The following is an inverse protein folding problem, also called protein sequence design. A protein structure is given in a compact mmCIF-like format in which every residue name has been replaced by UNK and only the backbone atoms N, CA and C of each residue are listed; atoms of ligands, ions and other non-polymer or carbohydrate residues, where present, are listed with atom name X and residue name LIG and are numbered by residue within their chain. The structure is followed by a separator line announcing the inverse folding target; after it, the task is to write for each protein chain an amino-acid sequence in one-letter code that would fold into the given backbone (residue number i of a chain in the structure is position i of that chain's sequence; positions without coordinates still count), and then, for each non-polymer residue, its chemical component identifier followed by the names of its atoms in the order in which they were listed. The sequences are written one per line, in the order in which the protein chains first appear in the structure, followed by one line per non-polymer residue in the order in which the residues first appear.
data_IF_846836429157
#
_entry.id   IF_846836429157
#
_cell.length_a   1.000
_cell.length_b   1.000
_cell.length_c   1.000
_cell.angle_alpha   90.00
_cell.angle_beta   90.00
_cell.angle_gamma   90.00
#
_symmetry.space_group_name_H-M   'P 1'
#
loop_
_entity.id
_entity.type
_entity.pdbx_description
1 polymer ?
#
# COMPACT_ATOMS: atom_id res chain seq x y z
N UNK A 1 -7.44 -16.58 -88.39
CA UNK A 1 -6.23 -16.54 -87.61
C UNK A 1 -6.04 -15.88 -86.33
N UNK A 2 -6.63 -16.53 -85.12
CA UNK A 2 -6.51 -15.73 -84.17
C UNK A 2 -5.61 -16.36 -83.23
N UNK A 3 -4.45 -15.62 -82.45
CA UNK A 3 -3.89 -15.45 -81.16
C UNK A 3 -4.15 -15.53 -80.15
N UNK A 4 -4.44 -16.18 -79.37
CA UNK A 4 -5.02 -16.35 -78.15
C UNK A 4 -3.60 -16.52 -77.23
N UNK A 5 -3.06 -14.84 -76.70
CA UNK A 5 -2.32 -14.70 -75.45
C UNK A 5 -3.04 -15.04 -74.16
N UNK A 6 -2.16 -15.87 -73.64
CA UNK A 6 -2.55 -16.10 -71.78
C UNK A 6 -1.56 -15.26 -71.29
N UNK A 7 -1.95 -14.71 -70.31
CA UNK A 7 -1.64 -13.70 -69.50
C UNK A 7 -1.55 -14.51 -68.17
N UNK A 8 -0.67 -15.17 -67.84
CA UNK A 8 -0.70 -15.48 -66.19
C UNK A 8 -0.02 -14.61 -65.14
N UNK A 9 -0.65 -14.48 -64.02
CA UNK A 9 -0.49 -13.44 -63.31
C UNK A 9 -0.35 -14.19 -62.00
N UNK A 10 1.15 -13.96 -61.69
CA UNK A 10 1.75 -14.83 -60.32
C UNK A 10 1.50 -13.75 -59.57
N UNK A 11 0.80 -13.96 -58.62
CA UNK A 11 0.41 -13.38 -57.17
C UNK A 11 1.46 -13.67 -56.03
N UNK A 12 2.51 -12.61 -56.16
CA UNK A 12 2.98 -12.88 -54.82
C UNK A 12 2.61 -12.58 -53.42
N UNK A 13 1.64 -13.51 -52.46
CA UNK A 13 1.42 -13.46 -51.52
C UNK A 13 2.46 -13.00 -49.99
N UNK A 14 2.92 -11.49 -49.91
CA UNK A 14 3.69 -10.71 -48.56
C UNK A 14 3.12 -11.49 -47.40
N UNK A 15 3.78 -12.66 -46.41
CA UNK A 15 2.73 -12.69 -45.37
C UNK A 15 3.76 -11.74 -44.45
N UNK A 16 3.48 -10.83 -44.19
CA UNK A 16 4.02 -10.07 -43.12
C UNK A 16 4.14 -10.67 -41.31
N UNK A 17 4.61 -10.91 -41.69
CA UNK A 17 5.01 -11.94 -39.85
C UNK A 17 5.00 -10.94 -38.88
N UNK A 18 3.73 -10.40 -38.15
CA UNK A 18 3.62 -9.59 -37.06
C UNK A 18 4.79 -10.43 -36.07
N UNK A 19 5.72 -10.12 -35.61
CA UNK A 19 6.46 -11.05 -34.11
C UNK A 19 5.98 -9.77 -33.06
N UNK A 20 4.78 -10.42 -32.58
CA UNK A 20 4.29 -10.07 -31.61
C UNK A 20 5.37 -10.12 -30.61
N UNK A 21 6.01 -8.86 -30.30
CA UNK A 21 6.63 -8.98 -28.56
C UNK A 21 6.01 -9.40 -28.07
N UNK A 22 6.69 -11.04 -27.43
CA UNK A 22 5.94 -10.96 -26.09
C UNK A 22 6.75 -10.19 -24.96
N UNK A 23 5.71 -9.60 -23.95
CA UNK A 23 6.20 -8.65 -23.37
C UNK A 23 6.77 -9.62 -22.40
N UNK A 24 7.88 -9.40 -22.03
CA UNK A 24 9.07 -10.16 -21.32
C UNK A 24 8.49 -10.47 -20.06
N UNK A 25 7.80 -11.47 -19.99
CA UNK A 25 7.38 -11.95 -18.63
C UNK A 25 8.05 -11.36 -17.02
N UNK A 26 7.63 -10.13 -16.05
CA UNK A 26 8.88 -9.82 -15.00
C UNK A 26 9.30 -11.04 -14.33
N UNK A 27 10.59 -10.48 -13.48
CA UNK A 27 11.35 -11.67 -12.71
C UNK A 27 10.20 -11.62 -11.56
N UNK A 28 10.46 -12.48 -11.04
CA UNK A 28 10.44 -12.71 -9.48
C UNK A 28 11.77 -12.59 -8.40
N UNK A 29 11.17 -11.46 -7.52
CA UNK A 29 12.14 -11.82 -6.12
C UNK A 29 11.85 -11.74 -5.10
N UNK A 30 12.73 -11.96 -3.94
CA UNK A 30 12.36 -11.93 -2.69
C UNK A 30 13.04 -11.28 -1.63
N UNK A 31 12.03 -10.15 -1.12
CA UNK A 31 13.31 -9.30 0.18
C UNK A 31 12.63 -9.99 1.43
N UNK A 32 13.67 -10.52 2.66
CA UNK A 32 13.44 -10.81 3.67
C UNK A 32 13.40 -9.88 4.60
N UNK A 33 12.97 -9.51 5.84
CA UNK A 33 13.17 -8.91 7.02
C UNK A 33 14.74 -9.32 7.20
N UNK A 34 15.49 -8.69 7.44
CA UNK A 34 17.08 -8.66 8.07
C UNK A 34 17.06 -7.10 8.95
N UNK A 35 17.83 -6.72 9.46
CA UNK A 35 18.21 -4.97 10.12
C UNK A 35 18.84 -4.35 8.64
N UNK A 36 19.34 -5.01 7.66
CA UNK A 36 20.21 -4.36 6.23
C UNK A 36 18.76 -4.12 5.61
N UNK A 37 17.69 -4.29 5.20
CA UNK A 37 17.10 -4.64 4.50
C UNK A 37 15.38 -3.45 5.45
N UNK A 38 15.40 -3.30 6.33
CA UNK A 38 14.59 -2.17 7.31
C UNK A 38 15.39 -0.90 6.82
N UNK A 39 14.08 0.22 6.98
CA UNK A 39 13.71 1.43 7.38
C UNK A 39 13.15 1.88 8.48
N UNK A 40 13.19 1.63 9.48
CA UNK A 40 12.77 2.02 10.82
C UNK A 40 11.83 3.42 11.40
N UNK A 41 11.21 3.61 11.00
CA UNK A 41 10.77 4.76 11.45
C UNK A 41 10.47 6.26 10.84
N UNK A 42 11.34 5.34 9.14
CA UNK A 42 10.99 6.94 8.21
C UNK A 42 11.16 6.55 6.61
N UNK A 43 10.75 7.34 6.19
CA UNK A 43 10.72 7.58 4.29
C UNK A 43 12.06 8.24 4.23
N UNK A 44 13.19 7.79 3.32
CA UNK A 44 14.43 8.80 3.20
C UNK A 44 15.16 8.62 1.40
N UNK A 45 14.87 9.64 0.88
CA UNK A 45 15.30 9.73 -0.22
C UNK A 45 16.63 9.19 -0.29
N UNK A 46 17.55 9.31 0.67
CA UNK A 46 19.00 9.31 0.39
C UNK A 46 19.72 7.56 1.39
N UNK A 47 18.21 6.93 1.32
CA UNK A 47 18.25 5.54 1.81
C UNK A 47 19.04 4.59 0.48
N UNK A 48 19.97 3.88 0.57
CA UNK A 48 20.67 3.18 -0.11
C UNK A 48 19.11 1.66 -0.56
N UNK A 49 19.27 1.70 -1.68
CA UNK A 49 18.21 0.50 -1.89
C UNK A 49 18.37 -1.07 -1.51
N UNK A 50 17.65 -1.52 -0.44
CA UNK A 50 17.88 -2.78 -0.26
C UNK A 50 18.00 -4.02 -1.32
N UNK A 51 16.91 -3.40 -2.60
CA UNK A 51 16.69 -4.33 -3.67
C UNK A 51 16.32 -3.24 -4.90
N UNK A 52 16.98 -3.55 -6.35
CA UNK A 52 16.40 -2.75 -7.52
C UNK A 52 15.87 -3.59 -8.62
N UNK A 53 15.00 -3.51 -8.98
CA UNK A 53 14.25 -3.99 -9.83
C UNK A 53 13.88 -3.17 -11.29
N UNK A 54 13.14 -4.35 -12.04
CA UNK A 54 12.52 -3.13 -13.13
C UNK A 54 11.05 -3.02 -13.46
N UNK A 55 10.58 -2.08 -14.21
CA UNK A 55 9.37 -2.55 -14.41
C UNK A 55 8.82 -3.24 -14.59
N UNK A 56 7.55 -3.97 -14.36
CA UNK A 56 7.19 -5.77 -14.67
C UNK A 56 7.13 -6.14 -13.88
N UNK A 57 8.85 -6.24 -12.77
CA UNK A 57 8.71 -7.48 -12.10
C UNK A 57 7.92 -7.59 -10.65
N UNK A 58 8.11 -8.52 -10.34
CA UNK A 58 7.34 -8.78 -9.15
C UNK A 58 8.24 -9.20 -7.73
N UNK A 59 7.70 -8.59 -6.26
CA UNK A 59 8.71 -8.38 -5.52
C UNK A 59 7.75 -9.59 -4.45
N UNK A 60 8.51 -10.82 -3.45
CA UNK A 60 7.36 -11.46 -2.76
C UNK A 60 8.30 -10.32 -1.38
N UNK A 61 7.70 -9.81 -0.70
CA UNK A 61 8.07 -8.69 0.66
C UNK A 61 7.57 -9.68 1.83
N UNK A 62 8.81 -9.69 3.05
CA UNK A 62 8.13 -10.24 3.96
C UNK A 62 8.35 -9.42 4.99
N UNK A 63 7.33 -8.88 6.04
CA UNK A 63 7.35 -7.64 6.87
C UNK A 63 7.28 -8.29 8.38
N UNK A 64 7.41 -7.72 9.09
CA UNK A 64 7.29 -7.98 10.80
C UNK A 64 6.56 -7.16 11.36
N UNK A 65 5.99 -7.45 12.34
CA UNK A 65 4.57 -6.47 13.33
C UNK A 65 5.62 -5.89 14.05
N UNK A 66 5.32 -4.29 14.06
CA UNK A 66 5.47 -2.86 14.55
C UNK A 66 5.12 -3.17 16.58
N UNK A 67 5.94 -4.60 17.23
CA UNK A 67 6.05 -4.35 18.68
C UNK A 67 7.08 -4.79 19.28
N UNK A 68 7.29 -4.86 20.15
CA UNK A 68 8.62 -4.70 20.74
C UNK A 68 8.77 -6.64 21.30
N UNK A 69 10.18 -7.13 21.43
CA UNK A 69 9.61 -8.61 21.23
C UNK A 69 9.15 -9.19 23.02
N UNK A 70 10.13 -8.08 24.03
CA UNK A 70 9.62 -7.96 25.24
C UNK A 70 8.23 -8.12 25.62
N UNK A 71 7.70 -6.96 24.66
CA UNK A 71 6.61 -6.40 25.19
C UNK A 71 5.11 -7.37 24.92
N UNK A 72 5.49 -8.09 23.59
CA UNK A 72 5.00 -9.34 23.29
C UNK A 72 4.99 -10.60 24.26
N UNK A 73 5.74 -10.66 24.75
CA UNK A 73 5.97 -11.74 25.76
C UNK A 73 4.89 -11.22 26.90
N UNK A 74 5.32 -10.00 27.13
CA UNK A 74 4.96 -9.86 28.33
C UNK A 74 3.27 -9.71 28.54
N UNK A 75 2.84 -9.56 27.10
CA UNK A 75 1.76 -9.99 26.82
C UNK A 75 1.19 -11.67 26.43
N UNK A 76 1.81 -12.43 26.69
CA UNK A 76 1.36 -13.97 26.46
C UNK A 76 1.38 -14.49 25.40
N UNK A 77 2.53 -13.91 24.46
CA UNK A 77 3.34 -14.28 23.23
C UNK A 77 4.39 -15.57 23.78
N UNK A 78 4.50 -16.58 23.47
CA UNK A 78 5.48 -17.71 23.89
C UNK A 78 6.62 -17.21 22.69
N UNK A 79 7.33 -17.07 23.91
CA UNK A 79 9.02 -16.92 22.77
C UNK A 79 9.41 -17.54 21.68
N UNK A 80 8.97 -18.55 21.34
CA UNK A 80 9.40 -19.21 20.18
C UNK A 80 8.62 -19.29 18.90
N UNK A 81 7.30 -18.50 19.58
CA UNK A 81 6.51 -17.61 18.30
C UNK A 81 6.83 -16.70 18.44
N UNK A 82 7.85 -15.76 18.48
CA UNK A 82 8.07 -14.61 18.49
C UNK A 82 9.16 -14.49 17.34
N UNK A 83 9.26 -14.33 16.34
CA UNK A 83 9.63 -13.94 14.98
C UNK A 83 10.96 -13.86 15.67
N UNK A 84 12.06 -14.99 14.66
CA UNK A 84 13.49 -14.66 14.57
C UNK A 84 13.74 -13.37 13.97
N UNK A 85 13.27 -12.91 12.77
CA UNK A 85 13.56 -11.91 12.09
C UNK A 85 13.13 -10.43 12.81
N UNK A 86 11.84 -10.64 13.52
CA UNK A 86 11.70 -9.17 14.74
C UNK A 86 12.68 -8.87 15.80
N UNK A 87 12.94 -10.09 16.48
CA UNK A 87 14.25 -10.18 17.49
C UNK A 87 15.55 -9.48 16.77
N UNK A 88 15.98 -10.13 15.85
CA UNK A 88 17.14 -9.53 15.01
C UNK A 88 17.12 -8.03 14.84
N UNK A 89 16.43 -7.63 14.33
CA UNK A 89 15.61 -6.23 13.56
C UNK A 89 15.92 -5.38 15.30
N UNK A 90 15.33 -5.89 15.93
CA UNK A 90 15.67 -5.29 17.18
C UNK A 90 16.92 -5.36 18.25
N UNK A 91 17.36 -6.16 18.02
CA UNK A 91 19.00 -6.19 18.58
C UNK A 91 20.03 -5.21 17.85
N UNK A 92 19.91 -5.57 16.52
CA UNK A 92 20.80 -5.37 15.52
C UNK A 92 20.64 -3.79 14.71
N UNK A 93 19.26 -3.61 14.39
CA UNK A 93 19.04 -1.98 13.81
C UNK A 93 19.39 -0.68 15.17
N UNK A 94 20.22 -0.18 15.01
CA UNK A 94 20.86 0.63 15.91
C UNK A 94 19.78 2.18 16.46
N UNK A 95 19.73 2.17 17.64
CA UNK A 95 18.44 3.81 17.54
C UNK A 95 18.99 5.04 16.94
N UNK A 96 20.46 4.97 16.20
CA UNK A 96 20.71 6.29 15.50
C UNK A 96 20.32 5.93 14.21
N UNK A 97 20.07 4.63 13.69
CA UNK A 97 19.40 4.66 12.30
C UNK A 97 17.64 4.76 12.33
N UNK A 98 16.97 4.58 13.22
CA UNK A 98 15.59 4.51 13.43
C UNK A 98 15.48 5.82 13.21
N UNK A 99 14.20 5.80 12.97
CA UNK A 99 13.76 7.29 12.49
C UNK A 99 12.48 7.78 13.01
N UNK A 100 12.01 8.83 13.40
CA UNK A 100 10.67 9.77 14.25
C UNK A 100 9.81 8.48 14.38
N UNK A 101 9.21 7.84 13.47
CA UNK A 101 8.25 7.07 13.45
C UNK A 101 8.37 6.08 14.03
N UNK A 102 7.15 5.00 14.75
CA UNK A 102 7.13 4.07 14.93
C UNK A 102 7.48 2.41 14.11
N UNK A 103 6.91 1.92 12.95
CA UNK A 103 7.20 1.67 12.03
C UNK A 103 8.28 0.72 11.35
N UNK A 104 8.11 -0.56 11.31
CA UNK A 104 9.22 -1.47 10.78
C UNK A 104 8.72 -2.07 9.37
N UNK A 105 9.34 -1.21 8.27
CA UNK A 105 9.16 -0.94 7.07
C UNK A 105 10.47 -1.83 6.18
N UNK A 106 10.15 -2.81 5.38
CA UNK A 106 11.14 -3.67 4.67
C UNK A 106 10.98 -2.67 3.12
N UNK A 107 12.27 -2.36 3.01
CA UNK A 107 12.80 -1.98 1.60
C UNK A 107 14.14 -0.90 1.78
N UNK A 108 14.01 -0.21 1.03
CA UNK A 108 13.70 0.20 -0.06
C UNK A 108 13.63 -0.30 -1.00
N UNK A 109 12.70 -0.63 -1.91
CA UNK A 109 13.07 -1.33 -3.14
C UNK A 109 13.37 -0.06 -4.04
N UNK A 110 13.90 -0.01 -5.10
CA UNK A 110 14.69 1.16 -6.32
C UNK A 110 13.63 0.37 -7.79
N UNK A 111 13.06 1.14 -8.52
CA UNK A 111 13.15 0.68 -9.63
C UNK A 111 13.50 1.87 -10.79
N UNK A 112 14.53 0.50 -11.80
CA UNK A 112 15.14 1.44 -12.74
C UNK A 112 14.60 2.22 -13.62
N UNK A 113 15.15 3.52 -13.86
CA UNK A 113 14.17 4.26 -14.68
C UNK A 113 13.67 5.24 -14.00
N UNK A 114 12.64 5.06 -12.92
CA UNK A 114 11.92 5.87 -12.07
C UNK A 114 12.87 7.38 -11.62
N UNK A 115 11.67 8.08 -12.00
CA UNK A 115 12.27 9.53 -11.75
C UNK A 115 10.65 10.70 -11.36
N UNK A 116 11.79 11.89 -10.30
CA UNK A 116 10.30 12.49 -9.95
C UNK A 116 9.57 12.97 -11.10
N UNK A 117 8.36 12.60 -10.81
CA UNK A 117 6.80 13.12 -11.90
C UNK A 117 6.66 12.05 -12.10
N UNK A 118 7.22 10.21 -12.39
CA UNK A 118 6.80 9.46 -12.44
C UNK A 118 5.40 8.94 -11.79
N UNK A 119 4.90 8.05 -12.18
CA UNK A 119 3.83 7.25 -11.09
C UNK A 119 4.04 5.65 -11.16
N UNK A 120 4.04 5.59 -10.11
CA UNK A 120 4.64 3.88 -9.22
C UNK A 120 2.95 3.07 -9.47
N UNK A 121 2.87 2.34 -10.12
CA UNK A 121 1.70 1.61 -10.02
C UNK A 121 2.32 0.12 -8.88
N UNK A 122 1.61 -0.28 -8.13
CA UNK A 122 2.01 -1.02 -7.46
C UNK A 122 0.69 -2.09 -7.20
N UNK A 123 0.43 -3.61 -7.92
CA UNK A 123 -0.43 -4.41 -7.55
C UNK A 123 -0.04 -5.10 -6.45
N UNK A 124 -1.10 -5.27 -5.77
CA UNK A 124 -0.68 -6.38 -4.94
C UNK A 124 -1.62 -7.66 -5.39
N UNK A 125 -0.63 -8.69 -5.42
CA UNK A 125 -1.03 -9.74 -6.03
C UNK A 125 -1.85 -10.65 -4.65
N UNK A 126 -0.84 -10.87 -3.70
CA UNK A 126 -1.42 -11.71 -2.60
C UNK A 126 -1.18 -11.19 -1.25
N UNK A 127 -1.40 -11.79 -0.29
CA UNK A 127 -0.90 -11.27 0.77
C UNK A 127 -1.20 -12.31 1.84
N UNK A 128 -0.18 -12.88 2.50
CA UNK A 128 -0.56 -13.77 3.40
C UNK A 128 -0.02 -13.83 4.57
N UNK A 129 -0.91 -13.60 5.79
CA UNK A 129 -0.52 -13.86 7.36
C UNK A 129 0.89 -14.97 7.62
N UNK A 130 1.61 -13.90 7.94
CA UNK A 130 2.66 -14.68 8.67
C UNK A 130 2.81 -15.43 9.60
N UNK A 131 2.31 -14.87 10.86
CA UNK A 131 2.52 -15.31 11.95
C UNK A 131 0.88 -15.88 12.79
N UNK A 132 0.47 -16.67 13.32
CA UNK A 132 -0.55 -17.00 13.80
C UNK A 132 -1.35 -16.34 15.10
N UNK A 133 -0.91 -15.26 15.42
CA UNK A 133 -1.20 -13.90 16.38
C UNK A 133 -1.22 -12.43 15.35
N UNK A 134 -2.05 -11.52 16.33
CA UNK A 134 -2.08 -10.53 16.24
C UNK A 134 -1.99 -9.90 17.56
N UNK A 135 -2.25 -8.60 17.53
CA UNK A 135 -2.49 -7.55 18.90
C UNK A 135 -3.18 -6.57 18.29
N UNK A 136 -3.69 -6.28 19.40
CA UNK A 136 -4.68 -4.57 19.22
C UNK A 136 -4.27 -4.33 20.92
N UNK A 137 -4.43 -2.71 20.29
CA UNK A 137 -3.51 -2.01 21.85
C UNK A 137 -3.56 -0.56 21.62
N UNK A 138 -3.61 0.43 22.54
CA UNK A 138 -3.71 1.16 23.06
C UNK A 138 -2.99 2.06 24.15
N UNK A 139 -2.56 3.17 24.10
CA UNK A 139 -1.43 3.74 25.10
C UNK A 139 -2.42 5.28 26.26
N UNK A 140 -1.71 5.70 26.69
CA UNK A 140 -2.07 6.87 27.36
C UNK A 140 -1.93 8.10 25.68
N UNK A 141 -2.70 8.64 25.49
CA UNK A 141 -2.45 9.99 24.80
C UNK A 141 -2.92 9.54 23.65
N UNK A 142 -3.19 8.09 22.66
CA UNK A 142 -3.16 7.53 21.98
C UNK A 142 -4.79 7.54 21.57
N UNK A 143 -5.02 7.27 20.46
CA UNK A 143 -6.47 7.14 19.39
C UNK A 143 -7.45 8.42 19.71
N UNK A 144 -8.34 8.26 19.59
CA UNK A 144 -9.66 9.57 19.52
C UNK A 144 -10.37 9.59 21.47
N UNK A 145 -10.70 8.38 22.22
CA UNK A 145 -10.91 8.70 23.09
C UNK A 145 -9.54 9.08 24.73
N UNK A 146 -8.73 9.53 24.32
CA UNK A 146 -7.63 9.17 25.31
C UNK A 146 -8.10 9.76 26.55
N UNK A 147 -9.10 10.84 26.47
CA UNK A 147 -9.32 10.65 28.22
C UNK A 147 -10.13 9.40 29.29
N UNK A 148 -10.92 9.06 28.60
CA UNK A 148 -11.66 7.84 28.74
C UNK A 148 -10.73 6.76 28.75
N UNK A 149 -9.70 6.53 28.22
CA UNK A 149 -8.81 5.56 28.00
C UNK A 149 -7.19 6.13 29.08
N UNK A 150 -6.40 6.60 29.97
CA UNK A 150 -5.46 7.14 30.08
C UNK A 150 -4.73 6.01 30.57
N UNK A 151 -4.65 4.83 30.21
CA UNK A 151 -3.82 3.89 30.62
C UNK A 151 -3.73 3.44 29.46
N UNK A 152 -2.68 1.90 29.20
CA UNK A 152 -2.06 1.11 28.54
C UNK A 152 -2.62 -0.09 28.70
N UNK A 153 -3.18 -0.59 27.16
CA UNK A 153 -3.48 -1.98 27.23
C UNK A 153 -2.98 -2.42 25.80
N UNK A 154 -2.43 -3.72 25.89
CA UNK A 154 -2.42 -4.76 24.77
C UNK A 154 -3.47 -5.98 25.09
N UNK A 155 -3.87 -6.09 23.63
CA UNK A 155 -4.49 -7.55 23.81
C UNK A 155 -4.09 -8.49 22.20
N UNK A 156 -3.69 -9.45 23.15
CA UNK A 156 -3.64 -10.28 21.91
C UNK A 156 -4.51 -11.39 21.37
N UNK A 157 -4.70 -11.73 19.69
CA UNK A 157 -5.35 -12.24 19.17
C UNK A 157 -5.47 -12.86 17.97
N UNK A 158 -5.73 -14.61 18.69
CA UNK A 158 -5.09 -15.56 17.97
C UNK A 158 -5.90 -15.52 16.95
N UNK A 159 -5.06 -15.92 15.50
CA UNK A 159 -5.28 -16.04 13.82
C UNK A 159 -5.75 -17.19 13.58
N UNK A 160 -6.52 -18.17 13.34
CA UNK A 160 -6.69 -19.19 12.58
C UNK A 160 -6.58 -18.47 10.90
N UNK A 161 -5.61 -18.83 10.41
CA UNK A 161 -4.92 -18.60 9.13
C UNK A 161 -5.56 -19.31 7.95
N UNK A 162 -6.20 -20.79 8.30
CA UNK A 162 -6.36 -21.44 6.96
C UNK A 162 -8.05 -20.55 7.13
N UNK A 163 -8.66 -20.61 8.26
CA UNK A 163 -10.20 -19.80 8.27
C UNK A 163 -10.34 -18.59 7.99
N UNK A 164 -9.02 -17.57 7.77
CA UNK A 164 -9.20 -16.48 8.13
C UNK A 164 -10.09 -15.76 9.02
N UNK A 165 -9.59 -16.13 10.39
CA UNK A 165 -10.35 -15.66 11.54
C UNK A 165 -9.79 -14.92 12.44
N UNK A 166 -9.88 -14.31 13.30
CA UNK A 166 -9.39 -13.64 14.85
C UNK A 166 -10.28 -13.92 15.58
N UNK A 167 -9.49 -14.00 16.57
CA UNK A 167 -10.35 -14.77 17.74
C UNK A 167 -10.57 -13.58 19.03
N UNK A 168 -11.32 -12.28 18.72
CA UNK A 168 -11.02 -11.46 19.66
C UNK A 168 -10.96 -11.90 21.10
N UNK A 169 -12.00 -12.05 21.23
CA UNK A 169 -12.73 -13.00 23.05
C UNK A 169 -13.71 -13.77 22.60
N UNK A 170 -14.33 -13.89 24.14
CA UNK A 170 -15.77 -14.83 23.81
C UNK A 170 -16.48 -14.70 23.30
N UNK A 171 -17.10 -15.59 22.63
CA UNK A 171 -18.08 -15.37 21.29
C UNK A 171 -18.27 -14.17 20.34
N UNK A 172 -16.40 -13.87 19.91
CA UNK A 172 -16.65 -12.64 19.05
C UNK A 172 -15.16 -12.78 17.92
N UNK A 173 -15.46 -13.52 16.87
CA UNK A 173 -14.88 -13.82 15.98
C UNK A 173 -14.68 -13.02 14.82
N UNK A 174 -13.57 -12.43 14.42
CA UNK A 174 -13.86 -11.62 13.31
C UNK A 174 -13.14 -12.00 12.19
N UNK A 175 -13.91 -11.87 10.68
CA UNK A 175 -12.88 -12.14 9.79
C UNK A 175 -12.25 -11.10 9.04
N UNK A 176 -11.24 -12.04 8.30
CA UNK A 176 -9.73 -11.30 8.48
C UNK A 176 -9.68 -11.00 6.96
N UNK A 177 -8.94 -9.42 6.30
CA UNK A 177 -8.50 -8.55 5.30
C UNK A 177 -7.71 -8.32 5.50
N UNK A 178 -6.14 -9.27 5.37
CA UNK A 178 -4.88 -8.51 5.49
C UNK A 178 -4.80 -7.12 4.50
N UNK A 179 -4.11 -6.34 4.98
CA UNK A 179 -3.60 -5.43 4.01
C UNK A 179 -2.12 -4.73 4.48
N UNK A 180 -1.49 -3.74 4.45
CA UNK A 180 -0.38 -3.58 4.89
C UNK A 180 -1.18 -1.79 4.89
N UNK A 181 -1.02 -1.68 6.06
CA UNK A 181 -1.17 0.15 6.13
C UNK A 181 -0.04 0.98 6.16
N UNK A 182 1.13 0.77 5.95
CA UNK A 182 1.90 1.63 5.24
C UNK A 182 2.49 0.80 4.20
N UNK A 183 2.37 1.42 3.23
CA UNK A 183 3.18 1.59 1.38
C UNK A 183 3.35 3.03 1.37
N UNK A 184 4.38 3.13 0.99
CA UNK A 184 5.07 5.06 0.77
C UNK A 184 6.46 4.76 -0.36
N UNK A 185 6.68 5.49 -1.33
CA UNK A 185 7.85 5.78 -1.63
C UNK A 185 8.74 7.24 -0.95
N UNK A 186 10.04 7.58 -1.49
CA UNK A 186 10.66 8.57 -0.99
C UNK A 186 10.14 9.38 -1.25
N UNK A 187 10.28 10.61 -0.25
CA UNK A 187 10.18 12.33 -0.11
C UNK A 187 10.69 12.56 -1.02
N UNK A 188 10.40 13.90 -1.25
CA UNK A 188 11.41 14.83 -2.29
C UNK A 188 12.88 15.31 -1.70
N UNK A 189 13.90 14.83 -2.42
CA UNK A 189 15.10 14.75 -1.40
C UNK A 189 15.79 15.99 -0.55
N UNK A 190 14.72 17.64 -1.00
CA UNK A 190 15.10 18.59 -0.70
C UNK A 190 14.35 18.48 0.52
N UNK A 191 13.51 17.93 0.95
CA UNK A 191 12.51 17.76 2.37
C UNK A 191 13.16 17.15 3.35
N UNK A 192 14.38 16.65 2.95
CA UNK A 192 14.84 15.62 4.19
C UNK A 192 14.30 14.11 4.31
N UNK A 193 14.50 13.33 5.49
CA UNK A 193 14.08 11.92 5.61
C UNK A 193 12.51 12.52 6.54
N UNK A 194 11.41 12.06 5.99
CA UNK A 194 9.75 11.99 6.57
C UNK A 194 9.72 10.56 7.79
N UNK A 195 9.03 11.07 8.95
CA UNK A 195 8.14 10.65 9.49
C UNK A 195 7.35 9.33 8.98
N UNK A 196 7.37 7.76 9.30
CA UNK A 196 6.38 6.53 8.50
C UNK A 196 5.36 6.90 9.36
N UNK A 197 4.83 7.50 10.38
CA UNK A 197 3.53 7.86 10.94
C UNK A 197 2.56 8.14 10.22
N UNK A 198 2.42 9.59 9.53
CA UNK A 198 1.34 10.06 9.36
C UNK A 198 1.37 9.46 7.69
N UNK A 199 0.20 9.67 6.67
CA UNK A 199 -0.21 9.32 5.86
C UNK A 199 -0.07 10.72 4.86
N UNK A 200 0.75 11.03 3.50
CA UNK A 200 0.66 11.60 3.30
C UNK A 200 0.98 11.84 1.32
N UNK A 201 0.96 12.63 0.36
CA UNK A 201 1.62 12.59 -0.56
C UNK A 201 2.18 11.63 -0.79
N UNK A 202 3.57 10.97 -0.50
CA UNK A 202 3.97 9.69 -0.61
C UNK A 202 3.51 8.31 -0.69
N UNK A 203 2.03 8.64 -0.37
CA UNK A 203 1.57 7.34 0.58
C UNK A 203 1.76 7.49 2.13
N UNK A 204 2.73 6.55 2.37
CA UNK A 204 2.66 5.66 3.57
C UNK A 204 2.04 5.25 4.70
N UNK A 205 1.88 5.70 5.85
CA UNK A 205 0.86 4.91 6.59
C UNK A 205 -0.70 5.68 6.43
N UNK A 206 -1.42 4.98 5.48
CA UNK A 206 -2.46 4.94 4.42
C UNK A 206 -3.37 4.37 5.15
N UNK A 207 -3.36 3.61 6.24
CA UNK A 207 -4.34 2.46 6.57
C UNK A 207 -6.00 2.71 6.54
N UNK A 208 -5.85 2.03 4.61
CA UNK A 208 -6.68 2.08 4.01
C UNK A 208 -7.15 0.17 3.60
N UNK A 209 -7.64 -0.13 4.70
CA UNK A 209 -8.70 -1.11 4.59
C UNK A 209 -9.03 -1.93 2.97
N UNK A 210 -9.60 -1.37 2.22
CA UNK A 210 -9.23 -1.72 0.44
C UNK A 210 -8.44 -1.80 0.20
N UNK A 211 -6.94 -1.97 0.60
CA UNK A 211 -5.95 -2.13 -0.19
C UNK A 211 -5.82 -3.61 0.05
N UNK A 212 -6.73 -4.40 -0.16
CA UNK A 212 -6.38 -5.95 0.04
C UNK A 212 -5.60 -6.85 -1.29
N UNK A 213 -5.42 -7.73 -1.48
CA UNK A 213 -5.28 -8.16 -2.29
C UNK A 213 -6.02 -8.49 -3.79
N UNK A 214 -5.50 -8.58 -4.72
CA UNK A 214 -6.56 -8.31 -6.24
C UNK A 214 -6.19 -6.11 -6.24
N UNK A 215 -6.26 -5.14 -5.25
CA UNK A 215 -6.43 -4.17 -5.75
C UNK A 215 -4.38 -3.87 -6.05
N UNK A 216 -4.50 -2.10 -6.49
CA UNK A 216 -3.46 -1.99 -7.12
C UNK A 216 -3.59 -0.08 -6.93
N UNK A 217 -2.53 -0.01 -5.59
CA UNK A 217 -2.12 1.37 -5.56
C UNK A 217 -1.13 2.46 -6.64
N UNK A 218 -1.49 3.79 -6.97
CA UNK A 218 -0.76 4.43 -7.49
C UNK A 218 -0.31 5.54 -6.73
N UNK A 219 0.98 5.77 -6.75
CA UNK A 219 1.84 6.55 -6.05
C UNK A 219 2.51 7.17 -6.70
N UNK A 220 2.35 9.22 -6.78
CA UNK A 220 3.31 10.01 -6.89
C UNK A 220 4.93 9.75 -6.79
N UNK A 221 5.80 9.65 -7.90
CA UNK A 221 6.96 9.94 -7.73
C UNK A 221 8.03 11.19 -7.46
N UNK A 222 8.93 11.03 -5.81
CA UNK A 222 9.17 12.71 -5.90
C UNK A 222 11.12 12.09 -5.77
N UNK A 223 10.99 10.88 -5.63
CA UNK A 223 13.04 10.56 -5.93
C UNK A 223 13.17 9.18 -7.06
N UNK A 224 14.48 9.77 -7.14
CA UNK A 224 15.27 8.58 -8.62
C UNK A 224 14.72 7.53 -7.79
N UNK A 225 15.06 6.51 -8.76
CA UNK A 225 14.46 4.93 -8.07
C UNK A 225 13.14 5.04 -7.17
N UNK A 226 12.09 5.83 -6.84
CA UNK A 226 11.14 5.27 -6.31
C UNK A 226 11.28 5.70 -4.96
N UNK A 227 11.95 4.45 -4.32
CA UNK A 227 12.23 3.59 -3.45
C UNK A 227 11.28 3.41 -2.46
N UNK A 228 10.52 2.39 -3.05
CA UNK A 228 9.47 2.46 -2.11
C UNK A 228 9.63 0.86 -0.71
N UNK A 229 8.15 1.53 0.47
CA UNK A 229 8.77 0.70 1.53
C UNK A 229 7.31 0.31 2.11
N UNK A 230 7.50 -1.10 2.38
CA UNK A 230 6.07 -1.97 2.91
C UNK A 230 6.32 -1.84 4.28
N UNK A 231 5.16 -2.05 4.83
CA UNK A 231 5.29 -2.96 6.20
C UNK A 231 3.72 -2.75 6.76
N UNK A 232 3.59 -2.35 8.31
CA UNK A 232 2.84 -2.23 9.14
C UNK A 232 1.54 -3.24 9.00
N UNK A 233 1.39 -4.38 8.90
CA UNK A 233 0.76 -5.28 8.56
C UNK A 233 -0.88 -5.91 9.07
N UNK A 234 -1.67 -5.62 8.80
CA UNK A 234 -2.52 -5.94 9.53
C UNK A 234 -3.72 -6.82 8.36
N UNK A 235 -4.17 -7.46 9.87
CA UNK A 235 -4.89 -8.71 9.40
C UNK A 235 -6.05 -8.31 9.36
N UNK A 236 -6.70 -7.25 9.67
CA UNK A 236 -8.06 -6.43 9.77
C UNK A 236 -7.98 -4.89 10.21
N UNK A 237 -9.10 -4.55 9.91
CA UNK A 237 -9.48 -3.02 10.41
C UNK A 237 -10.63 -2.16 10.21
N UNK A 238 -11.41 -1.42 11.13
CA UNK A 238 -12.52 -0.66 11.00
C UNK A 238 -12.24 0.73 10.55
N UNK A 239 -13.07 1.38 10.02
CA UNK A 239 -12.40 2.49 9.14
C UNK A 239 -12.25 3.41 10.38
N UNK A 240 -11.76 4.18 10.55
CA UNK A 240 -10.80 5.15 11.74
C UNK A 240 -10.36 4.98 12.64
N UNK A 241 -9.69 3.65 12.30
CA UNK A 241 -8.41 2.95 13.54
C UNK A 241 -8.74 3.18 14.57
N UNK A 242 -10.01 3.86 15.40
CA UNK A 242 -9.88 4.69 16.44
C UNK A 242 -8.87 4.60 17.85
N UNK A 243 -8.61 3.54 18.19
CA UNK A 243 -7.97 3.24 19.24
C UNK A 243 -6.01 3.36 18.76
N UNK A 244 -5.56 3.88 17.58
CA UNK A 244 -4.17 3.96 17.25
C UNK A 244 -3.80 2.73 16.51
N UNK A 245 -4.58 1.33 16.62
CA UNK A 245 -4.11 0.07 16.34
C UNK A 245 -4.91 -0.62 15.51
N UNK A 246 -4.62 -1.20 14.85
CA UNK A 246 -5.64 -2.23 13.71
C UNK A 246 -5.87 -3.84 14.39
N UNK A 247 -5.43 -5.11 13.68
CA UNK A 247 -5.28 -6.02 14.27
C UNK A 247 -3.72 -6.74 13.30
N UNK A 248 -2.71 -6.01 14.57
CA UNK A 248 -1.44 -5.86 13.97
C UNK A 248 -0.69 -7.15 13.80
N UNK A 249 -0.02 -7.77 12.96
CA UNK A 249 0.70 -8.86 12.74
C UNK A 249 1.49 -8.49 11.53
N UNK A 250 2.57 -9.56 11.27
CA UNK A 250 3.34 -9.30 10.44
C UNK A 250 2.77 -10.47 9.06
N UNK A 251 3.09 -9.63 7.78
CA UNK A 251 2.75 -10.10 6.45
C UNK A 251 3.65 -10.60 5.99
N UNK A 252 3.28 -11.89 4.65
CA UNK A 252 4.32 -11.90 3.24
C UNK A 252 3.22 -10.84 2.15
N UNK A 253 3.54 -10.36 1.57
CA UNK A 253 3.40 -9.71 0.19
C UNK A 253 3.61 -10.04 -0.77
N UNK A 254 2.69 -10.05 -1.77
CA UNK A 254 3.76 -10.53 -3.22
C UNK A 254 3.04 -9.05 -4.55
N UNK A 255 4.21 -8.17 -4.53
CA UNK A 255 3.46 -7.16 -5.44
C UNK A 255 4.27 -6.80 -6.98
N UNK A 256 3.63 -6.37 -7.62
CA UNK A 256 4.08 -6.01 -8.72
C UNK A 256 4.61 -4.81 -9.61
N UNK A 257 5.13 -4.64 -9.69
CA UNK A 257 5.80 -3.00 -9.73
C UNK A 257 5.49 -2.95 -11.49
N UNK A 258 5.23 -1.12 -11.50
CA UNK A 258 4.95 -1.11 -12.95
C UNK A 258 4.90 0.35 -13.05
N UNK A 259 6.59 1.29 -13.86
CA UNK A 259 6.42 2.12 -13.71
C UNK A 259 5.95 3.02 -14.81
N UNK A 260 4.53 3.84 -14.63
CA UNK A 260 4.49 4.75 -15.42
C UNK A 260 4.98 6.47 -15.98
N UNK A 261 5.24 7.17 -16.83
CA UNK A 261 5.87 8.33 -16.94
C UNK A 261 4.54 9.39 -17.17
N UNK A 262 3.24 9.03 -16.70
CA UNK A 262 2.74 10.07 -16.35
C UNK A 262 2.16 10.35 -15.32
N UNK A 263 2.46 11.62 -15.07
CA UNK A 263 2.16 12.19 -13.42
C UNK A 263 0.70 11.91 -12.83
N UNK A 264 1.17 11.20 -11.46
CA UNK A 264 0.04 11.34 -10.57
C UNK A 264 0.31 12.29 -9.53
N UNK A 265 -0.80 13.63 -9.27
CA UNK A 265 -0.82 14.36 -8.48
C UNK A 265 -1.18 13.86 -6.75
N UNK A 266 -1.44 13.22 -6.77
CA UNK A 266 -1.90 12.37 -5.36
C UNK A 266 -1.84 10.71 -5.12
N UNK A 267 -1.42 10.30 -3.64
CA UNK A 267 -2.51 8.62 -3.75
C UNK A 267 -3.21 8.16 -4.26
N UNK A 268 -3.55 7.34 -5.34
CA UNK A 268 -5.02 6.65 -5.11
C UNK A 268 -4.76 5.12 -5.43
N UNK A 269 -6.12 4.87 -5.63
CA UNK A 269 -6.03 3.44 -5.39
C UNK A 269 -7.28 2.79 -6.32
N UNK A 270 -7.28 1.39 -6.54
CA UNK A 270 -8.36 0.74 -7.57
C UNK A 270 -8.18 -0.71 -6.76
N UNK A 271 -9.97 -1.20 -6.61
CA UNK A 271 -10.16 -2.38 -6.28
C UNK A 271 -10.62 -2.61 -7.49
N UNK A 272 -10.79 -4.39 -7.93
CA UNK A 272 -11.89 -4.74 -8.85
C UNK A 272 -12.91 -4.15 -9.40
N UNK A 273 -13.91 -3.52 -8.15
CA UNK A 273 -14.85 -2.89 -7.70
C UNK A 273 -15.31 -1.36 -7.99
N UNK A 274 -13.98 -0.84 -7.29
CA UNK A 274 -13.90 0.85 -7.44
C UNK A 274 -12.58 1.68 -7.83
N UNK A 275 -12.75 2.61 -8.11
CA UNK A 275 -12.00 3.68 -7.84
C UNK A 275 -11.82 4.46 -6.53
N UNK A 276 -10.35 4.46 -6.69
CA UNK A 276 -10.62 5.43 -4.81
C UNK A 276 -9.51 6.13 -5.20
N UNK A 277 -10.11 7.07 -4.48
CA UNK A 277 -8.91 8.51 -4.48
C UNK A 277 -8.55 9.18 -2.46
N UNK A 278 -7.79 9.19 -2.40
CA UNK A 278 -7.63 9.41 -1.17
C UNK A 278 -7.34 11.34 -0.84
N UNK A 279 -7.10 11.24 0.13
CA UNK A 279 -7.14 13.05 1.02
C UNK A 279 -6.66 12.73 2.08
N UNK A 280 -5.41 13.38 2.55
CA UNK A 280 -4.80 13.44 4.19
C UNK A 280 -4.28 14.69 4.47
N UNK A 281 -4.59 15.10 5.60
CA UNK A 281 -4.33 16.24 6.55
C UNK A 281 -4.82 16.31 7.97
N UNK A 282 -4.28 17.07 9.18
CA UNK A 282 -4.38 16.90 10.99
C UNK A 282 -5.95 17.31 10.90
N UNK A 283 -6.39 18.25 9.65
CA UNK A 283 -7.75 18.66 9.81
C UNK A 283 -8.69 17.39 8.86
N UNK A 284 -9.57 16.47 9.31
CA UNK A 284 -10.62 15.92 9.03
C UNK A 284 -11.43 16.24 8.10
N UNK A 285 -11.98 17.56 7.95
CA UNK A 285 -12.94 18.50 6.88
C UNK A 285 -11.46 18.60 5.91
N UNK A 286 -10.68 19.12 6.10
CA UNK A 286 -9.66 19.44 5.02
C UNK A 286 -9.26 18.05 4.56
N UNK A 287 -8.89 16.89 5.30
CA UNK A 287 -8.74 15.53 4.35
C UNK A 287 -9.67 15.67 4.10
N UNK A 288 -11.08 15.53 4.22
CA UNK A 288 -12.00 15.14 3.31
C UNK A 288 -12.47 16.11 2.24
N UNK A 289 -11.97 17.42 2.01
CA UNK A 289 -12.18 18.18 0.83
C UNK A 289 -11.09 17.50 0.19
N UNK A 290 -9.91 17.49 -0.04
CA UNK A 290 -9.07 16.82 -0.46
C UNK A 290 -9.12 15.37 -1.10
N UNK A 291 -9.87 14.50 -0.40
CA UNK A 291 -10.02 13.72 -1.06
C UNK A 291 -11.58 13.57 -2.27
N UNK A 292 -12.18 14.68 -1.35
CA UNK A 292 -13.17 14.91 -2.55
C UNK A 292 -12.88 15.30 -4.14
N UNK A 293 -11.78 16.02 -3.67
CA UNK A 293 -11.75 16.70 -5.29
C UNK A 293 -10.40 15.82 -5.58
N UNK A 294 -9.60 15.78 -5.08
CA UNK A 294 -9.18 14.46 -6.19
C UNK A 294 -9.98 13.23 -6.70
N UNK A 295 -11.02 12.85 -6.37
CA UNK A 295 -11.84 12.02 -6.76
C UNK A 295 -12.49 13.15 -8.15
N UNK A 296 -12.96 13.78 -8.10
CA UNK A 296 -13.25 14.87 -9.01
C UNK A 296 -12.30 15.15 -10.47
N UNK A 297 -11.23 15.37 -9.43
CA UNK A 297 -9.92 15.70 -10.52
C UNK A 297 -9.51 14.15 -11.48
N UNK A 298 -9.54 13.11 -11.32
CA UNK A 298 -9.36 11.79 -11.38
C UNK A 298 -10.84 11.39 -12.63
N UNK A 299 -12.26 11.47 -12.28
CA UNK A 299 -13.36 11.75 -13.46
C UNK A 299 -12.95 13.05 -14.36
N UNK A 300 -12.69 13.92 -14.40
CA UNK A 300 -12.48 14.71 -15.24
C UNK A 300 -11.26 14.02 -16.19
N UNK A 301 -10.34 13.67 -15.61
CA UNK A 301 -9.01 13.17 -16.06
C UNK A 301 -9.24 11.69 -17.07
N UNK A 302 -9.60 10.94 -16.41
CA UNK A 302 -10.18 9.40 -16.87
C UNK A 302 -11.25 9.43 -17.23
N UNK A 303 -12.89 9.79 -17.55
CA UNK A 303 -13.97 9.96 -18.25
C UNK A 303 -14.14 10.75 -18.37
N UNK A 304 -13.42 12.04 -19.13
CA UNK A 304 -13.79 13.14 -19.53
C UNK A 304 -14.69 13.98 -19.08
N UNK A 305 -15.51 13.83 -17.84
CA UNK A 305 -16.37 14.88 -17.34
C UNK A 305 -16.16 16.02 -17.27
N UNK A 306 -17.26 17.22 -17.46
CA UNK A 306 -17.07 18.58 -16.61
C UNK A 306 -16.86 18.36 -15.28
N UNK A 307 -16.34 19.39 -14.92
CA UNK A 307 -16.38 19.53 -13.33
C UNK A 307 -17.05 19.73 -12.60
N UNK A 308 -18.21 20.08 -13.53
CA UNK A 308 -19.57 19.89 -12.65
C UNK A 308 -20.31 18.87 -12.35
N UNK A 309 -20.36 17.71 -13.47
CA UNK A 309 -21.03 16.58 -13.09
C UNK A 309 -20.20 15.40 -12.88
N UNK A 310 -18.93 15.63 -12.57
CA UNK A 310 -18.08 15.02 -11.72
C UNK A 310 -18.28 15.34 -10.38
N UNK A 311 -18.34 16.71 -9.83
CA UNK A 311 -18.49 16.18 -8.54
C UNK A 311 -20.17 16.37 -7.98
N UNK A 312 -20.93 16.30 -8.79
CA UNK A 312 -22.22 15.90 -9.02
C UNK A 312 -22.74 14.47 -8.13
N UNK A 313 -21.62 13.91 -9.54
CA UNK A 313 -21.33 12.48 -9.26
C UNK A 313 -20.66 11.74 -8.04
N UNK A 314 -19.47 12.61 -7.50
CA UNK A 314 -19.51 12.13 -6.16
C UNK A 314 -20.24 12.27 -5.59
N UNK A 315 -21.47 13.21 -5.09
CA UNK A 315 -22.14 13.31 -4.41
C UNK A 315 -23.10 12.16 -4.60
N UNK A 316 -23.53 11.80 -5.46
CA UNK A 316 -24.85 11.06 -5.79
C UNK A 316 -24.26 9.41 -5.45
N UNK A 317 -23.16 9.25 -5.53
CA UNK A 317 -22.53 7.89 -5.87
C UNK A 317 -20.93 7.18 -5.17
N UNK A 318 -20.57 8.77 -4.90
CA UNK A 318 -19.10 7.75 -4.04
C UNK A 318 -19.31 8.13 -2.82
N UNK A 319 -18.96 7.16 -1.93
CA UNK A 319 -18.83 7.04 -0.37
C UNK A 319 -17.69 7.64 0.38
N UNK A 320 -17.76 8.83 1.09
CA UNK A 320 -16.43 9.21 1.64
C UNK A 320 -16.39 8.72 3.01
N UNK A 321 -15.38 7.52 3.10
CA UNK A 321 -15.22 7.10 4.48
C UNK A 321 -14.21 7.70 4.69
N UNK A 322 -13.65 7.92 6.39
CA UNK A 322 -12.51 7.90 7.38
C UNK A 322 -11.92 6.86 7.12
N UNK A 323 -10.32 7.16 6.87
CA UNK A 323 -10.13 5.87 7.21
C UNK A 323 -9.17 5.38 8.10
N UNK A 324 -8.54 6.77 8.61
CA UNK A 324 -7.75 6.48 9.91
C UNK A 324 -8.27 8.30 10.58
N UNK A 325 -8.07 8.41 12.10
CA UNK A 325 -8.27 9.18 12.54
C UNK A 325 -6.74 9.86 13.47
N UNK A 326 -6.13 8.70 13.49
CA UNK A 326 -4.68 8.83 14.87
C UNK A 326 -3.50 8.99 14.72
N UNK A 327 -3.27 8.89 13.43
CA UNK A 327 -1.70 9.11 12.45
C UNK A 327 -1.75 10.51 12.18
N UNK A 328 -1.94 11.76 13.47
CA UNK A 328 -1.50 13.22 13.19
C UNK A 328 -2.08 13.36 11.74
N UNK A 329 -1.68 13.46 10.57
CA UNK A 329 -2.70 13.61 9.58
C UNK A 329 -3.92 12.08 9.69
N UNK A 330 -4.93 12.79 9.23
CA UNK A 330 -6.33 12.14 8.75
C UNK A 330 -6.06 11.48 7.70
N UNK A 331 -6.52 10.28 7.50
CA UNK A 331 -7.23 10.04 6.26
C UNK A 331 -8.72 9.78 5.39
N UNK A 332 -9.07 10.27 4.69
CA UNK A 332 -9.81 10.17 4.20
C UNK A 332 -9.86 9.38 2.97
N UNK A 333 -11.23 8.50 2.45
CA UNK A 333 -11.30 7.86 1.13
C UNK A 333 -12.15 7.84 0.28
N UNK A 334 -12.67 8.46 -0.66
CA UNK A 334 -13.71 8.10 -1.69
C UNK A 334 -13.90 7.14 -2.78
N UNK A 335 -14.74 6.44 -2.60
CA UNK A 335 -14.68 4.71 -3.06
C UNK A 335 -16.16 5.51 -4.33
N UNK A 336 -15.48 4.68 -5.12
CA UNK A 336 -16.15 5.64 -6.80
C UNK A 336 -17.06 3.92 -6.99
N UNK A 337 -18.33 3.72 -7.52
CA UNK A 337 -18.02 2.27 -8.09
C UNK A 337 -17.68 2.27 -9.46
N UNK A 338 -17.15 1.40 -10.23
CA UNK A 338 -16.87 0.96 -11.61
C UNK A 338 -18.08 0.74 -12.36
N UNK A 339 -18.82 0.11 -11.24
CA UNK A 339 -19.84 -0.35 -12.40
C UNK A 339 -20.66 0.49 -13.09
N UNK A 340 -20.92 1.64 -12.69
CA UNK A 340 -22.07 2.49 -13.12
C UNK A 340 -20.97 3.73 -14.36
N UNK A 341 -20.09 3.29 -14.70
CA UNK A 341 -19.42 3.72 -16.15
C UNK A 341 -19.51 2.86 -17.09
N UNK A 342 -20.57 3.02 -17.94
CA UNK A 342 -21.33 1.87 -18.77
C UNK A 342 -20.80 2.31 -20.33
N UNK A 343 -20.50 1.63 -21.23
CA UNK A 343 -19.38 1.79 -22.24
C UNK A 343 -20.17 2.90 -23.38
#
# INVERSE_FOLDING_TARGET
MTIRLNAAAAALAAATLFAGAAAAQGQTYTLKVTPSTVAWGNYDAAAKPALTIKSGDTVVVDTVLTNNPAGLKANGVPDDQIEASLKDVYANVPASARGPGGHILTGPIAIEGAEPGDTLEIRILKIDLAIPYAYNGFGPAAGILRDDFPYRRTKIIPLDRAKMLGHFGPGITLPLHPFFGSMGVAPPPAMGKWDSSPPTIIGGNMDNKELVAGSTVFLPVFAKGALFEVGDGHAGQGNGESDVTAIETSLTGAFQFVLHKEKSPYPRAETPTHYIAMGFDDDLAVATVKAVRNMVDFLVATKGMSRDDAYMLVSVAGDVDITELVDRNKGVHVMMPKAIFTK
#
